data_IF_495125908452
#
_entry.id   IF_495125908452
#
_cell.length_a   1.000
_cell.length_b   1.000
_cell.length_c   1.000
_cell.angle_alpha   90.00
_cell.angle_beta   90.00
_cell.angle_gamma   90.00
#
_symmetry.space_group_name_H-M   'P 1'
#
loop_
_entity.id
_entity.type
_entity.pdbx_description
1 polymer ?
#
# COMPACT_ATOMS: atom_id res chain seq x y z
N UNK A 1 -15.91 8.50 30.78
CA UNK A 1 -14.20 8.28 30.94
C UNK A 1 -14.03 9.56 29.78
N UNK A 2 -13.33 10.02 30.43
CA UNK A 2 -12.92 11.58 29.75
C UNK A 2 -11.61 11.12 29.03
N UNK A 3 -11.52 10.98 27.42
CA UNK A 3 -10.12 10.94 26.65
C UNK A 3 -9.16 11.55 27.57
N UNK A 4 -8.22 10.95 27.72
CA UNK A 4 -6.91 11.65 28.13
C UNK A 4 -6.17 12.32 26.66
N UNK A 5 -6.29 13.41 26.68
CA UNK A 5 -6.25 14.36 25.54
C UNK A 5 -4.88 13.95 24.88
N UNK A 6 -4.66 13.22 24.68
CA UNK A 6 -3.12 12.83 23.52
C UNK A 6 -3.63 12.67 22.30
N UNK A 7 -2.62 13.17 21.29
CA UNK A 7 -2.95 13.45 19.81
C UNK A 7 -3.16 12.09 19.30
N UNK A 8 -4.63 11.61 18.50
CA UNK A 8 -4.46 10.46 17.69
C UNK A 8 -3.37 10.16 17.00
N UNK A 9 -2.88 8.48 17.04
CA UNK A 9 -1.60 8.11 16.86
C UNK A 9 -1.61 7.66 15.24
N UNK A 10 -0.77 8.00 14.80
CA UNK A 10 -1.16 7.07 13.09
C UNK A 10 0.27 6.19 12.30
N UNK A 11 0.55 5.13 12.22
CA UNK A 11 1.49 3.86 12.02
C UNK A 11 1.52 4.06 10.43
N UNK A 12 2.52 4.14 10.06
CA UNK A 12 2.76 4.03 8.20
C UNK A 12 4.06 3.33 8.18
N UNK A 13 3.74 2.22 7.30
CA UNK A 13 4.97 1.38 6.69
C UNK A 13 5.12 2.19 5.39
N UNK A 14 6.41 2.32 4.91
CA UNK A 14 7.19 2.65 4.03
C UNK A 14 7.08 3.76 3.24
N UNK A 15 7.26 4.46 4.67
CA UNK A 15 6.95 6.38 4.62
C UNK A 15 8.58 7.08 3.88
N UNK A 16 9.33 6.24 3.33
CA UNK A 16 10.47 6.80 2.85
C UNK A 16 10.11 7.49 1.47
N UNK A 17 9.32 7.31 0.49
CA UNK A 17 8.70 7.61 -0.83
C UNK A 17 7.28 7.53 -0.73
N UNK A 18 6.86 8.08 -2.27
CA UNK A 18 5.54 7.65 -2.55
C UNK A 18 4.65 8.16 -1.58
N UNK A 19 3.26 7.44 -1.88
CA UNK A 19 2.52 7.42 -1.14
C UNK A 19 2.33 7.48 0.29
N UNK A 20 3.44 5.98 0.83
CA UNK A 20 3.53 6.93 2.53
C UNK A 20 4.57 7.74 2.66
N UNK A 21 5.06 8.52 1.82
CA UNK A 21 5.45 9.98 2.94
C UNK A 21 4.45 10.84 2.72
N UNK A 22 3.71 10.94 1.21
CA UNK A 22 2.68 12.24 1.25
C UNK A 22 1.68 11.81 2.37
N UNK A 23 1.40 10.82 2.63
CA UNK A 23 0.49 10.22 3.67
C UNK A 23 0.62 10.54 5.11
N UNK A 24 2.37 10.38 5.35
CA UNK A 24 2.22 10.90 6.74
C UNK A 24 2.81 12.32 6.75
N UNK A 25 3.01 13.56 6.10
CA UNK A 25 2.48 15.00 6.16
C UNK A 25 0.96 15.21 6.12
N UNK A 26 0.27 14.48 5.19
CA UNK A 26 -1.27 14.44 5.04
C UNK A 26 -1.93 14.34 6.82
N UNK A 27 -1.54 13.45 7.52
CA UNK A 27 -1.97 13.00 8.28
C UNK A 27 -1.30 13.88 9.66
N UNK A 28 0.06 14.29 9.36
CA UNK A 28 0.43 14.99 10.63
C UNK A 28 0.02 16.80 10.20
N UNK A 29 -0.61 16.87 9.00
CA UNK A 29 -1.28 18.49 9.00
C UNK A 29 -2.67 18.06 9.50
N UNK A 30 -3.05 17.14 9.54
CA UNK A 30 -4.49 17.14 10.05
C UNK A 30 -4.60 16.50 11.60
N UNK A 31 -3.05 16.63 12.11
CA UNK A 31 -3.14 16.84 13.59
C UNK A 31 -2.96 15.41 13.96
N UNK A 32 -2.48 14.42 13.31
CA UNK A 32 -2.23 13.17 14.08
C UNK A 32 -0.90 13.13 14.46
N UNK A 33 -0.10 12.44 15.51
CA UNK A 33 1.05 12.01 15.67
C UNK A 33 1.64 10.69 14.65
N UNK A 34 2.97 10.99 13.76
CA UNK A 34 2.65 9.96 12.62
C UNK A 34 4.16 9.16 12.92
N UNK A 35 4.03 8.36 13.13
CA UNK A 35 4.94 7.21 12.92
C UNK A 35 5.44 7.01 11.54
N UNK A 36 6.55 6.75 11.45
CA UNK A 36 6.70 7.22 9.85
C UNK A 36 7.62 5.89 9.92
N UNK A 37 7.56 4.70 9.17
CA UNK A 37 8.47 3.47 9.32
C UNK A 37 9.30 3.14 7.87
N UNK A 38 10.14 3.08 8.08
CA UNK A 38 11.03 2.29 6.99
C UNK A 38 12.62 1.81 7.25
N UNK A 39 12.54 1.16 6.28
CA UNK A 39 13.91 -0.16 6.65
C UNK A 39 15.33 0.52 6.87
N UNK A 40 15.18 1.95 6.02
CA UNK A 40 17.07 2.35 5.57
C UNK A 40 16.36 3.87 6.41
N UNK A 41 16.87 3.97 6.91
CA UNK A 41 17.35 5.29 7.50
C UNK A 41 17.92 6.53 6.91
N UNK A 42 18.45 5.89 6.61
CA UNK A 42 19.50 7.06 5.17
C UNK A 42 18.75 7.27 4.01
N UNK A 43 17.52 6.94 3.98
CA UNK A 43 16.26 8.06 3.35
C UNK A 43 15.29 8.58 3.64
N UNK A 44 15.69 9.02 5.35
CA UNK A 44 14.91 9.78 5.58
C UNK A 44 14.28 11.15 5.55
N UNK A 45 15.43 11.70 4.99
CA UNK A 45 15.61 13.16 4.50
C UNK A 45 15.16 13.71 3.57
N UNK A 46 14.42 13.21 2.65
CA UNK A 46 13.37 13.29 1.84
C UNK A 46 11.58 13.77 2.90
N UNK A 47 11.60 13.01 3.71
CA UNK A 47 10.30 13.07 4.57
C UNK A 47 10.65 14.13 5.83
N UNK A 48 12.06 14.49 6.11
CA UNK A 48 12.59 15.12 6.98
C UNK A 48 12.05 16.98 6.81
N UNK A 49 12.50 17.01 5.27
CA UNK A 49 12.67 18.05 4.83
C UNK A 49 11.41 18.41 4.70
N UNK A 50 10.58 17.67 3.46
CA UNK A 50 9.17 17.70 3.44
C UNK A 50 8.28 18.10 4.74
N UNK A 51 8.23 17.64 5.80
CA UNK A 51 7.89 18.06 7.19
C UNK A 51 7.87 19.10 7.48
N UNK A 52 8.92 19.66 7.42
CA UNK A 52 9.79 21.29 7.96
C UNK A 52 9.14 22.06 6.96
N UNK A 53 9.08 22.22 5.63
CA UNK A 53 8.40 23.18 4.95
C UNK A 53 6.83 22.92 5.03
N UNK A 54 6.30 22.14 5.85
CA UNK A 54 4.62 22.15 5.93
C UNK A 54 4.35 22.32 7.69
N UNK A 55 6.09 22.43 8.07
CA UNK A 55 5.32 23.29 9.32
C UNK A 55 4.48 22.27 10.44
N UNK A 56 4.91 20.66 10.03
CA UNK A 56 4.66 19.30 10.82
C UNK A 56 5.83 18.00 11.47
N UNK A 57 6.78 18.89 11.43
CA UNK A 57 8.49 18.23 11.73
C UNK A 57 8.35 17.71 13.41
N UNK A 58 7.36 18.83 14.04
CA UNK A 58 7.40 17.62 15.57
C UNK A 58 6.23 16.63 15.98
N UNK A 59 5.32 16.85 14.64
CA UNK A 59 4.38 15.82 14.83
C UNK A 59 4.89 14.25 13.89
N UNK A 60 5.94 14.47 13.24
CA UNK A 60 6.68 13.17 12.70
C UNK A 60 7.88 12.54 13.54
N UNK A 61 7.58 11.37 13.58
CA UNK A 61 8.49 10.61 14.18
C UNK A 61 9.08 9.11 13.41
N UNK A 62 10.54 9.16 13.05
CA UNK A 62 10.92 8.11 12.13
C UNK A 62 11.23 7.21 12.94
N UNK A 63 10.58 5.59 12.30
CA UNK A 63 11.24 4.93 13.01
C UNK A 63 11.92 3.48 12.07
N UNK A 64 12.94 2.88 12.36
CA UNK A 64 13.73 1.94 11.87
C UNK A 64 12.13 0.59 12.07
N UNK A 65 12.32 -0.06 11.06
CA UNK A 65 11.18 -1.22 11.01
C UNK A 65 11.62 -1.97 9.59
N UNK A 66 12.13 -3.24 9.37
CA UNK A 66 11.93 -4.21 8.36
C UNK A 66 10.62 -5.02 8.82
N UNK A 67 9.40 -4.65 8.23
CA UNK A 67 8.55 -5.23 8.67
C UNK A 67 8.39 -7.06 7.64
N UNK A 68 9.39 -7.15 7.62
CA UNK A 68 9.72 -8.44 7.21
C UNK A 68 10.25 -9.29 8.22
N UNK A 69 10.65 -8.87 9.25
CA UNK A 69 11.33 -9.49 10.51
C UNK A 69 10.04 -9.26 11.97
N UNK A 70 9.72 -10.14 11.87
CA UNK A 70 8.54 -9.85 13.21
C UNK A 70 8.74 -9.50 14.47
N UNK A 71 10.39 -9.43 14.76
CA UNK A 71 11.03 -9.22 15.87
C UNK A 71 10.81 -7.66 16.21
N UNK A 72 11.51 -7.23 14.64
CA UNK A 72 11.52 -5.43 14.78
C UNK A 72 9.76 -4.98 14.31
N UNK A 73 9.06 -5.77 14.07
CA UNK A 73 7.79 -5.51 14.01
C UNK A 73 7.28 -4.89 15.49
N UNK A 74 7.16 -6.35 16.47
CA UNK A 74 7.23 -6.29 17.79
C UNK A 74 7.66 -5.01 18.60
N UNK A 75 8.87 -4.88 18.18
CA UNK A 75 9.83 -3.53 18.93
C UNK A 75 8.86 -2.52 18.67
N UNK A 76 9.05 -2.13 17.57
CA UNK A 76 8.58 -0.89 16.82
C UNK A 76 7.30 -0.55 17.48
N UNK A 77 6.10 -1.64 17.78
CA UNK A 77 4.94 -1.62 17.77
C UNK A 77 5.07 -1.20 19.74
N UNK A 78 5.78 -2.04 20.01
CA UNK A 78 5.93 -1.87 21.38
C UNK A 78 6.25 -0.45 22.08
N UNK A 79 7.36 0.05 21.27
CA UNK A 79 7.75 1.28 21.64
C UNK A 79 6.95 2.58 21.10
N UNK A 80 6.21 2.07 20.32
CA UNK A 80 5.05 3.48 19.88
C UNK A 80 4.06 3.31 21.10
N UNK A 81 3.58 2.42 21.68
CA UNK A 81 2.37 1.95 22.33
C UNK A 81 2.87 2.12 23.46
N UNK A 82 4.28 2.31 24.24
CA UNK A 82 4.87 2.21 25.22
C UNK A 82 5.11 4.11 25.36
N UNK A 83 5.05 4.88 24.53
CA UNK A 83 5.50 6.13 24.34
C UNK A 83 4.14 7.17 24.30
N UNK A 84 2.99 6.30 23.07
CA UNK A 84 1.69 7.11 22.60
C UNK A 84 0.50 6.37 23.36
N UNK A 85 0.51 5.50 23.94
CA UNK A 85 -0.31 4.56 24.65
C UNK A 85 -1.72 4.17 23.44
N UNK A 86 -1.29 4.69 22.55
CA UNK A 86 -2.23 4.25 21.13
C UNK A 86 -1.65 3.95 19.95
N UNK A 87 -2.69 3.04 19.00
CA UNK A 87 -2.77 3.68 17.66
C UNK A 87 -3.98 3.55 17.09
N UNK A 88 -4.48 4.80 16.50
CA UNK A 88 -5.75 4.80 15.82
C UNK A 88 -5.68 4.59 14.57
N UNK A 89 -4.84 5.08 14.07
CA UNK A 89 -4.90 4.38 12.26
C UNK A 89 -3.45 3.52 12.08
N UNK A 90 -3.22 2.41 11.29
CA UNK A 90 -2.57 1.68 10.74
C UNK A 90 -2.62 2.09 9.06
N UNK A 91 -1.41 2.20 8.23
CA UNK A 91 -1.25 2.28 6.87
C UNK A 91 -0.30 1.40 6.71
N UNK A 92 -0.63 0.06 5.91
CA UNK A 92 -0.19 -0.68 5.58
C UNK A 92 0.07 -0.55 4.00
N UNK A 93 1.14 0.34 4.31
CA UNK A 93 1.76 0.68 2.50
C UNK A 93 3.45 0.33 1.97
N UNK A 94 4.31 -0.41 2.77
CA UNK A 94 5.62 -0.70 2.23
C UNK A 94 5.14 -2.22 1.22
N UNK A 95 5.61 -1.47 -0.35
CA UNK A 95 5.85 -2.79 -0.82
C UNK A 95 6.64 -2.28 -2.25
N UNK A 96 7.02 -3.54 -3.06
CA UNK A 96 7.19 -2.93 -4.38
C UNK A 96 6.78 -3.65 -5.44
N UNK A 97 7.51 -3.99 -6.68
CA UNK A 97 6.94 -5.33 -7.72
C UNK A 97 8.18 -5.69 -8.41
N UNK A 98 8.00 -7.02 -8.51
CA UNK A 98 8.70 -7.78 -9.55
C UNK A 98 7.79 -8.29 -10.71
N UNK A 99 8.57 -7.57 -11.68
CA UNK A 99 7.83 -7.78 -13.06
C UNK A 99 8.42 -8.65 -14.11
N UNK A 100 7.80 -9.25 -15.37
CA UNK A 100 7.86 -10.34 -15.85
C UNK A 100 7.48 -11.51 -15.88
N UNK A 101 7.68 -12.38 -17.22
CA UNK A 101 6.93 -13.50 -17.65
C UNK A 101 7.02 -14.19 -16.71
N UNK A 102 6.10 -15.08 -16.51
CA UNK A 102 5.51 -15.94 -15.20
C UNK A 102 6.64 -16.87 -15.34
N UNK A 103 7.19 -17.44 -16.22
CA UNK A 103 7.92 -18.36 -16.70
C UNK A 103 9.53 -18.08 -16.46
N UNK A 104 9.60 -16.55 -16.33
CA UNK A 104 10.88 -15.99 -16.44
C UNK A 104 11.56 -15.94 -15.07
N UNK A 105 10.43 -15.34 -14.07
CA UNK A 105 10.70 -14.88 -13.00
C UNK A 105 11.08 -16.16 -11.81
N UNK A 106 12.15 -16.02 -11.21
CA UNK A 106 12.92 -16.96 -10.20
C UNK A 106 11.40 -16.97 -8.90
N UNK A 107 11.53 -18.63 -8.62
CA UNK A 107 10.53 -18.47 -7.76
C UNK A 107 10.90 -18.13 -6.30
N UNK A 108 12.16 -17.96 -5.77
CA UNK A 108 12.89 -17.01 -4.52
C UNK A 108 12.22 -15.72 -4.84
N UNK A 109 11.91 -15.02 -6.28
CA UNK A 109 11.41 -13.60 -6.11
C UNK A 109 10.09 -13.11 -5.65
N UNK A 110 8.84 -14.15 -6.35
CA UNK A 110 7.83 -14.92 -5.91
C UNK A 110 7.96 -14.71 -4.50
N UNK A 111 8.88 -15.95 -3.77
CA UNK A 111 8.74 -15.77 -2.55
C UNK A 111 9.44 -14.44 -1.57
N UNK A 112 10.08 -13.54 -2.08
CA UNK A 112 10.67 -12.25 -1.48
C UNK A 112 9.50 -11.25 -1.82
N UNK A 113 8.37 -11.70 -3.22
CA UNK A 113 7.29 -10.41 -3.08
C UNK A 113 6.33 -10.88 -2.09
N UNK A 114 6.05 -11.62 -1.69
CA UNK A 114 5.02 -12.18 -0.85
C UNK A 114 5.31 -12.01 0.16
N UNK A 115 6.69 -11.80 1.05
CA UNK A 115 7.44 -11.74 1.92
C UNK A 115 6.80 -9.97 2.88
N UNK A 116 7.17 -9.49 1.26
CA UNK A 116 6.82 -7.69 1.38
C UNK A 116 5.67 -7.78 1.68
N UNK A 117 4.87 -7.86 0.59
CA UNK A 117 3.54 -7.31 -0.07
C UNK A 117 2.50 -7.94 1.03
N UNK A 118 2.46 -8.80 1.61
CA UNK A 118 1.76 -10.14 2.19
C UNK A 118 2.07 -10.21 3.55
N UNK A 119 2.98 -11.29 3.72
CA UNK A 119 3.45 -11.87 5.05
C UNK A 119 3.77 -10.33 5.86
N UNK A 120 4.49 -9.31 5.58
CA UNK A 120 4.97 -8.16 6.21
C UNK A 120 3.87 -7.59 6.62
N UNK A 121 2.56 -7.32 5.81
CA UNK A 121 1.04 -6.61 5.75
C UNK A 121 0.39 -7.77 6.79
N UNK A 122 0.46 -8.23 6.97
CA UNK A 122 -0.08 -9.72 8.18
C UNK A 122 0.62 -9.27 9.66
N UNK A 123 2.05 -9.65 9.40
CA UNK A 123 2.83 -9.07 10.87
C UNK A 123 2.71 -8.25 11.60
N UNK A 124 2.11 -6.96 10.83
CA UNK A 124 2.19 -5.53 11.18
C UNK A 124 0.71 -5.54 11.76
N UNK A 125 0.00 -5.89 10.76
CA UNK A 125 -1.63 -6.09 11.24
C UNK A 125 -1.92 -6.62 12.63
N UNK A 126 -1.42 -7.85 12.60
CA UNK A 126 -1.39 -8.89 13.88
C UNK A 126 -1.02 -8.10 15.15
N UNK A 127 0.47 -7.41 14.98
CA UNK A 127 0.95 -6.72 15.76
C UNK A 127 0.27 -5.79 16.39
N UNK A 128 -0.44 -4.82 15.78
CA UNK A 128 -0.90 -3.57 16.13
C UNK A 128 -2.61 -4.41 16.81
N UNK A 129 -3.30 -5.24 16.30
CA UNK A 129 -4.47 -5.36 16.28
C UNK A 129 -5.35 -5.50 17.80
N UNK A 130 -4.39 -6.18 18.84
CA UNK A 130 -4.75 -6.05 20.19
C UNK A 130 -4.23 -5.33 20.48
N UNK A 131 -3.88 -3.97 20.03
CA UNK A 131 -4.12 -2.89 20.98
C UNK A 131 -5.14 -1.91 20.28
N UNK A 132 -5.63 -2.09 19.27
CA UNK A 132 -6.74 -1.82 18.73
C UNK A 132 -7.83 -1.98 19.41
N UNK A 133 -8.09 -3.36 19.50
CA UNK A 133 -9.16 -4.07 19.84
C UNK A 133 -9.31 -3.96 21.25
N UNK A 134 -8.39 -3.22 22.18
CA UNK A 134 -8.03 -2.88 24.05
C UNK A 134 -8.61 -1.43 23.76
N UNK A 135 -8.51 -0.46 22.63
CA UNK A 135 -9.14 0.77 22.47
C UNK A 135 -10.87 0.66 22.28
N UNK A 136 -11.03 -0.71 21.74
CA UNK A 136 -12.56 -0.69 21.22
C UNK A 136 -12.58 0.41 19.76
N UNK A 137 -11.49 0.62 18.69
CA UNK A 137 -11.30 1.53 17.92
C UNK A 137 -10.02 1.45 17.45
N UNK A 138 -10.08 1.53 16.26
CA UNK A 138 -9.13 1.62 15.02
C UNK A 138 -9.43 2.01 13.60
N UNK A 139 -8.32 1.92 12.83
CA UNK A 139 -8.58 1.97 11.27
C UNK A 139 -7.40 1.28 10.74
N UNK A 140 -7.75 0.21 9.52
CA UNK A 140 -6.31 -0.19 9.11
C UNK A 140 -6.89 0.09 7.42
N UNK A 141 -5.65 0.78 6.97
CA UNK A 141 -5.91 1.00 5.70
C UNK A 141 -4.55 0.08 4.90
N UNK A 142 -5.12 -0.80 4.02
CA UNK A 142 -4.20 -1.36 3.10
C UNK A 142 -4.13 -1.02 1.87
N UNK A 143 -2.54 -0.63 1.31
CA UNK A 143 -2.49 -0.34 0.09
C UNK A 143 -2.37 -1.40 -0.85
N UNK A 144 -3.22 -1.72 -1.65
CA UNK A 144 -3.71 -2.69 -2.88
C UNK A 144 -3.11 -2.11 -4.17
N UNK A 145 -3.85 -2.15 -5.19
CA UNK A 145 -3.56 -2.01 -6.67
C UNK A 145 -4.36 -2.11 -7.53
N UNK A 146 -4.68 -1.89 -8.61
CA UNK A 146 -5.51 -2.29 -9.62
C UNK A 146 -5.05 -3.31 -10.26
N UNK A 147 -3.57 -3.70 -10.01
CA UNK A 147 -3.13 -5.03 -10.13
C UNK A 147 -3.66 -6.21 -8.71
N UNK A 148 -4.37 -6.12 -7.99
CA UNK A 148 -5.29 -6.71 -7.13
C UNK A 148 -6.63 -6.57 -7.31
N UNK A 149 -7.18 -5.89 -8.47
CA UNK A 149 -8.65 -5.76 -9.11
C UNK A 149 -8.36 -7.17 -10.08
N UNK A 150 -7.33 -6.76 -11.09
CA UNK A 150 -7.53 -7.62 -12.49
C UNK A 150 -5.45 -8.20 -12.11
N UNK A 151 -5.63 -9.09 -13.17
CA UNK A 151 -4.32 -9.42 -13.60
C UNK A 151 -3.92 -9.21 -14.74
N UNK A 152 -2.42 -8.63 -14.85
CA UNK A 152 -1.91 -8.19 -15.98
C UNK A 152 -1.02 -8.87 -16.24
N UNK A 153 -0.65 -9.13 -17.90
CA UNK A 153 0.99 -9.50 -18.35
C UNK A 153 2.01 -9.44 -17.58
N UNK A 154 2.89 -9.74 -17.39
CA UNK A 154 4.65 -9.42 -16.57
C UNK A 154 4.24 -8.75 -15.20
N UNK A 155 3.19 -8.99 -14.58
CA UNK A 155 3.06 -8.87 -13.32
C UNK A 155 2.81 -9.95 -12.51
N UNK A 156 3.19 -11.05 -12.77
CA UNK A 156 2.47 -11.99 -11.76
C UNK A 156 2.55 -12.23 -10.32
N UNK A 157 3.86 -12.51 -10.05
CA UNK A 157 3.87 -12.05 -8.28
C UNK A 157 3.19 -11.07 -7.61
N UNK A 158 3.45 -10.11 -8.33
CA UNK A 158 2.91 -8.77 -7.76
C UNK A 158 1.46 -8.45 -7.72
N UNK A 159 0.96 -9.06 -9.08
CA UNK A 159 -0.96 -8.84 -8.85
C UNK A 159 -1.36 -10.12 -7.89
N UNK A 160 -0.66 -11.15 -7.95
CA UNK A 160 -0.77 -12.26 -6.98
C UNK A 160 -0.76 -11.96 -5.50
N UNK A 161 0.25 -11.23 -5.08
CA UNK A 161 0.00 -10.70 -4.06
C UNK A 161 -0.85 -9.33 -3.73
N UNK A 162 -1.09 -8.64 -4.33
CA UNK A 162 -2.22 -7.69 -4.52
C UNK A 162 -3.68 -8.38 -4.28
N UNK A 163 -4.15 -9.12 -4.72
CA UNK A 163 -5.15 -10.34 -4.48
C UNK A 163 -4.70 -11.21 -3.08
N UNK A 164 -3.90 -11.24 -2.98
CA UNK A 164 -3.87 -11.69 -1.38
C UNK A 164 -4.33 -10.64 -0.30
N UNK A 165 -3.80 -9.56 -0.65
CA UNK A 165 -4.23 -8.16 0.71
C UNK A 165 -5.64 -8.29 0.08
N UNK A 166 -6.32 -8.06 -1.00
CA UNK A 166 -7.85 -8.10 -0.96
C UNK A 166 -8.25 -8.86 -0.06
N UNK A 167 -8.13 -9.99 -0.35
CA UNK A 167 -8.80 -11.44 0.17
C UNK A 167 -8.69 -11.47 1.69
N UNK A 168 -7.51 -11.46 2.10
CA UNK A 168 -6.71 -10.83 3.79
C UNK A 168 -7.90 -9.67 4.59
N UNK A 169 -8.18 -8.90 3.63
CA UNK A 169 -8.59 -7.31 4.26
C UNK A 169 -10.22 -7.51 4.09
N UNK A 170 -10.42 -8.49 3.29
CA UNK A 170 -12.20 -8.72 3.38
C UNK A 170 -12.29 -9.33 4.55
N UNK A 171 -11.34 -10.31 4.87
CA UNK A 171 -11.89 -11.70 5.57
C UNK A 171 -11.86 -10.92 7.17
N UNK A 172 -10.41 -9.84 7.19
CA UNK A 172 -10.32 -9.64 8.37
C UNK A 172 -11.59 -8.10 8.86
N UNK A 173 -11.78 -7.97 7.60
CA UNK A 173 -12.99 -6.52 8.43
C UNK A 173 -14.53 -7.47 9.29
N UNK A 174 -14.49 -8.55 8.29
CA UNK A 174 -15.66 -9.32 8.83
C UNK A 174 -15.21 -9.40 10.40
N UNK A 175 -14.37 -10.27 10.85
CA UNK A 175 -13.67 -10.73 11.61
C UNK A 175 -13.83 -9.50 13.03
N UNK A 176 -13.32 -8.06 12.78
CA UNK A 176 -13.20 -6.66 13.35
C UNK A 176 -14.50 -6.21 13.50
N UNK A 177 -15.79 -6.67 12.82
CA UNK A 177 -16.91 -5.93 13.20
C UNK A 177 -17.33 -5.80 14.52
N UNK A 178 -17.53 -6.49 15.30
CA UNK A 178 -17.61 -6.59 16.75
C UNK A 178 -16.70 -5.43 17.47
N UNK A 179 -15.30 -5.43 16.76
CA UNK A 179 -14.37 -4.17 17.27
C UNK A 179 -14.43 -2.78 17.39
N UNK A 180 -15.16 -2.47 16.75
CA UNK A 180 -15.25 -1.53 16.10
C UNK A 180 -13.91 -0.77 15.39
N UNK A 181 -13.35 -1.31 14.63
CA UNK A 181 -12.57 -1.66 13.69
C UNK A 181 -12.88 -1.58 12.58
N UNK A 182 -12.12 -0.59 11.74
CA UNK A 182 -12.56 -0.37 10.30
C UNK A 182 -10.79 -1.02 9.28
N UNK A 183 -11.35 -1.75 8.30
CA UNK A 183 -10.62 -2.62 7.25
C UNK A 183 -10.96 -1.97 6.17
N UNK A 184 -9.88 -1.48 5.36
CA UNK A 184 -10.51 -0.54 4.35
C UNK A 184 -9.26 -0.54 3.07
N UNK A 185 -9.39 -0.89 2.18
CA UNK A 185 -8.70 -1.07 0.88
C UNK A 185 -8.21 0.35 -0.04
N UNK A 186 -7.30 0.62 -0.62
CA UNK A 186 -6.95 2.17 -1.06
C UNK A 186 -6.19 0.85 -2.67
N UNK A 187 -6.82 1.05 -3.57
CA UNK A 187 -6.65 0.92 -5.22
C UNK A 187 -6.23 1.75 -6.24
N UNK A 188 -5.10 2.24 -5.94
CA UNK A 188 -4.71 3.27 -6.75
C UNK A 188 -4.08 2.53 -8.34
N UNK A 189 -4.33 2.95 -9.50
CA UNK A 189 -3.78 2.83 -10.54
C UNK A 189 -2.74 3.01 -10.69
N UNK A 190 -2.11 3.92 -11.81
CA UNK A 190 -0.63 4.00 -11.99
C UNK A 190 -0.23 5.59 -11.82
N UNK A 191 0.75 5.72 -11.03
CA UNK A 191 0.84 6.74 -10.24
C UNK A 191 2.40 6.93 -9.97
N UNK A 192 2.88 8.40 -10.67
CA UNK A 192 4.45 8.49 -9.93
C UNK A 192 4.90 8.41 -8.93
N UNK A 193 5.37 7.61 -8.11
CA UNK A 193 5.53 7.23 -7.10
C UNK A 193 7.60 7.08 -6.83
N UNK A 194 7.64 6.75 -7.59
CA UNK A 194 9.12 6.09 -7.85
C UNK A 194 9.42 4.44 -7.79
N UNK A 195 8.19 3.93 -7.55
CA UNK A 195 7.89 2.36 -7.31
C UNK A 195 8.58 1.63 -8.74
N UNK A 196 8.29 2.38 -10.09
CA UNK A 196 9.30 1.91 -10.86
C UNK A 196 10.79 2.26 -11.11
N UNK A 197 11.37 2.41 -10.05
CA UNK A 197 12.67 2.18 -10.15
C UNK A 197 13.39 1.10 -8.85
N UNK A 198 11.86 1.11 -8.03
CA UNK A 198 12.09 -0.33 -7.76
C UNK A 198 11.51 -1.50 -7.82
N UNK A 199 11.24 -1.19 -9.24
CA UNK A 199 10.96 -2.59 -9.90
C UNK A 199 11.69 -3.86 -10.32
N UNK A 200 12.12 -4.89 -9.64
CA UNK A 200 13.04 -5.78 -9.85
C UNK A 200 12.51 -6.42 -11.32
N UNK A 201 13.26 -6.26 -12.26
CA UNK A 201 12.67 -6.76 -13.82
C UNK A 201 13.57 -7.79 -14.61
N UNK A 202 12.54 -9.05 -14.95
CA UNK A 202 13.10 -9.93 -15.48
C UNK A 202 12.61 -9.83 -17.35
N UNK A 203 13.50 -10.56 -17.94
CA UNK A 203 13.37 -10.89 -19.15
C UNK A 203 14.75 -11.81 -19.73
N UNK A 204 14.25 -12.74 -20.33
CA UNK A 204 15.31 -13.60 -20.57
C UNK A 204 15.84 -12.98 -22.10
N UNK A 205 17.39 -12.52 -22.19
CA UNK A 205 17.80 -12.43 -23.68
C UNK A 205 17.10 -12.75 -25.01
N UNK A 206 16.67 -14.04 -24.67
CA UNK A 206 15.75 -14.57 -26.06
C UNK A 206 14.65 -15.08 -25.85
N UNK A 207 14.26 -14.31 -24.86
CA UNK A 207 12.21 -13.91 -24.66
C UNK A 207 11.68 -14.63 -25.74
N UNK A 208 10.74 -15.77 -25.99
CA UNK A 208 9.78 -15.50 -26.74
C UNK A 208 8.87 -14.82 -26.87
N UNK A 209 8.46 -14.24 -25.68
CA UNK A 209 7.78 -13.05 -25.29
C UNK A 209 8.05 -11.78 -25.36
N UNK A 210 9.34 -11.64 -25.85
CA UNK A 210 9.72 -10.12 -26.06
C UNK A 210 8.97 -9.32 -26.58
N UNK A 211 8.20 -9.76 -27.77
CA UNK A 211 7.13 -8.38 -28.46
C UNK A 211 6.06 -8.26 -27.61
N UNK A 212 5.45 -9.38 -26.70
CA UNK A 212 4.45 -8.87 -25.68
C UNK A 212 4.66 -8.20 -25.07
N UNK A 213 6.12 -8.15 -24.13
CA UNK A 213 6.54 -7.46 -22.97
C UNK A 213 7.22 -5.81 -23.36
N UNK A 214 7.46 -6.20 -24.96
CA UNK A 214 8.02 -4.66 -25.13
C UNK A 214 6.35 -4.06 -25.24
N UNK A 215 5.17 -4.49 -25.91
CA UNK A 215 4.24 -3.69 -26.19
C UNK A 215 3.69 -3.46 -24.63
N UNK A 216 3.29 -4.40 -23.50
CA UNK A 216 3.54 -3.86 -22.11
C UNK A 216 3.89 -2.79 -21.71
N UNK A 217 5.47 -2.78 -21.71
CA UNK A 217 6.39 -1.74 -21.39
C UNK A 217 6.19 -0.22 -22.13
N UNK A 218 5.38 -0.48 -23.26
CA UNK A 218 4.62 0.98 -23.81
C UNK A 218 3.59 0.96 -23.06
N UNK A 219 2.69 0.57 -23.06
CA UNK A 219 1.48 0.75 -22.55
C UNK A 219 1.70 1.47 -21.18
N UNK A 220 2.82 0.75 -20.47
CA UNK A 220 2.80 1.38 -18.97
C UNK A 220 3.90 2.18 -19.16
N UNK A 221 4.59 2.99 -19.78
CA UNK A 221 5.24 3.94 -19.83
C UNK A 221 4.30 5.08 -19.86
N UNK A 222 3.37 4.54 -21.74
CA UNK A 222 2.36 5.65 -21.39
C UNK A 222 1.45 6.19 -20.46
N UNK A 223 0.97 4.95 -19.59
CA UNK A 223 0.40 5.10 -18.25
C UNK A 223 1.11 6.31 -17.28
N UNK A 224 1.97 6.02 -16.87
CA UNK A 224 3.22 6.69 -16.42
C UNK A 224 3.45 8.02 -16.52
N UNK A 225 3.26 8.56 -17.90
CA UNK A 225 3.49 9.67 -18.07
C UNK A 225 2.29 10.52 -18.05
N UNK A 226 1.43 10.11 -18.20
CA UNK A 226 -0.19 10.35 -17.74
C UNK A 226 -0.47 10.60 -16.42
N UNK A 227 0.25 10.11 -15.61
CA UNK A 227 -0.38 9.65 -14.23
C UNK A 227 -0.73 11.00 -13.15
N UNK A 228 -1.84 10.90 -12.36
CA UNK A 228 -2.17 11.71 -11.57
C UNK A 228 -0.92 12.14 -10.63
N UNK A 229 -1.25 13.10 -10.09
CA UNK A 229 -0.42 13.52 -8.58
C UNK A 229 -0.53 12.49 -7.90
N UNK A 230 0.55 11.78 -7.34
CA UNK A 230 0.16 10.72 -5.83
C UNK A 230 -0.44 11.67 -4.65
N UNK A 231 -0.59 12.92 -4.43
CA UNK A 231 -0.69 13.82 -3.33
C UNK A 231 -2.93 12.95 -3.44
N UNK A 232 -3.62 12.62 -4.51
CA UNK A 232 -4.63 12.39 -4.43
C UNK A 232 -4.95 11.30 -3.88
N UNK A 233 -3.91 9.57 -3.87
CA UNK A 233 -3.93 8.85 -2.66
C UNK A 233 -3.91 9.37 -1.39
N UNK A 234 -3.15 10.42 -0.73
CA UNK A 234 -2.89 10.55 0.41
C UNK A 234 -3.75 11.52 1.08
N UNK A 235 -4.86 12.18 0.26
CA UNK A 235 -6.01 13.10 0.55
C UNK A 235 -7.13 11.61 0.38
N UNK A 236 -7.21 10.68 -0.38
CA UNK A 236 -8.45 9.56 -0.16
C UNK A 236 -8.08 8.80 1.28
N UNK A 237 -7.10 8.83 1.58
CA UNK A 237 -6.31 7.94 3.15
C UNK A 237 -6.95 8.98 4.27
N UNK A 238 -6.32 10.42 3.88
CA UNK A 238 -7.19 11.14 5.01
C UNK A 238 -8.81 11.36 5.02
N UNK A 239 -9.39 11.10 3.61
CA UNK A 239 -11.15 11.27 4.29
C UNK A 239 -11.46 9.81 4.81
N UNK A 240 -10.68 8.82 4.70
CA UNK A 240 -11.34 7.17 4.78
C UNK A 240 -11.13 7.82 6.42
N UNK A 241 -9.93 8.44 7.43
CA UNK A 241 -9.88 8.44 8.47
C UNK A 241 -10.53 9.37 9.29
N UNK A 242 -11.16 10.22 8.47
CA UNK A 242 -12.26 11.00 9.14
C UNK A 242 -13.82 10.16 9.15
N UNK A 243 -13.93 9.51 8.08
CA UNK A 243 -15.08 8.42 7.92
C UNK A 243 -15.08 7.86 8.97
N UNK A 244 -16.59 8.33 9.61
CA UNK A 244 -17.00 7.43 10.71
C UNK A 244 -17.48 6.19 10.60
N UNK A 245 -18.02 6.00 9.16
CA UNK A 245 -18.02 4.41 8.78
C UNK A 245 -17.29 4.40 6.99
N UNK A 246 -15.99 4.09 7.29
CA UNK A 246 -15.48 4.36 5.57
C UNK A 246 -16.12 2.83 4.58
N UNK A 247 -15.90 2.96 3.79
CA UNK A 247 -16.41 1.55 2.28
C UNK A 247 -14.96 0.23 2.73
N UNK A 248 -15.36 -0.63 2.76
CA UNK A 248 -14.40 -1.65 2.37
C UNK A 248 -13.29 -0.73 1.65
N UNK A 249 -13.58 -0.54 -0.41
CA UNK A 249 -12.81 -0.16 -1.30
C UNK A 249 -12.50 1.54 -1.78
N UNK A 250 -11.66 1.89 -2.12
CA UNK A 250 -11.42 3.25 -2.32
C UNK A 250 -10.74 3.09 -3.74
N UNK A 251 -11.41 2.95 -4.42
CA UNK A 251 -9.88 3.05 -6.26
C UNK A 251 -9.45 4.55 -6.61
N UNK A 252 -8.69 4.29 -6.57
CA UNK A 252 -8.06 5.94 -6.99
C UNK A 252 -7.16 5.89 -7.95
N UNK A 253 -7.82 6.88 -9.04
CA UNK A 253 -7.48 6.71 -10.74
C UNK A 253 -8.37 6.07 -11.58
N UNK A 254 -8.50 7.30 -12.73
CA UNK A 254 -9.44 6.83 -13.85
C UNK A 254 -9.30 5.50 -14.28
N UNK A 255 -8.59 5.18 -13.96
CA UNK A 255 -7.68 3.79 -14.95
C UNK A 255 -7.79 2.62 -14.30
N UNK A 256 -7.93 2.30 -12.87
CA UNK A 256 -7.79 1.47 -12.12
C UNK A 256 -10.24 2.00 -11.87
N UNK A 257 -10.16 2.88 -11.78
CA UNK A 257 -11.71 2.92 -11.40
C UNK A 257 -12.41 2.34 -13.12
N UNK A 258 -11.86 2.26 -13.84
CA UNK A 258 -12.39 1.83 -15.30
C UNK A 258 -12.25 0.14 -15.18
N UNK A 259 -11.17 -0.03 -14.78
CA UNK A 259 -10.74 -2.26 -14.30
C UNK A 259 -11.50 -2.51 -13.49
N UNK A 260 -11.96 -1.38 -12.45
CA UNK A 260 -12.76 -2.19 -11.43
C UNK A 260 -14.44 -2.25 -12.02
N UNK A 261 -14.74 -1.56 -12.83
CA UNK A 261 -15.96 -1.40 -13.66
C UNK A 261 -16.08 -2.77 -14.68
N UNK A 262 -15.16 -2.43 -15.63
CA UNK A 262 -14.69 -3.74 -16.70
C UNK A 262 -14.68 -5.45 -16.17
N UNK A 263 -14.10 -5.23 -14.66
CA UNK A 263 -14.16 -6.34 -13.69
C UNK A 263 -15.48 -6.88 -13.37
N UNK A 264 -15.94 -6.11 -12.51
CA UNK A 264 -17.33 -6.11 -12.38
C UNK A 264 -18.44 -6.40 -13.06
N UNK A 265 -18.58 -6.38 -14.49
CA UNK A 265 -19.57 -5.89 -15.82
C UNK A 265 -19.68 -6.73 -16.52
N UNK A 266 -18.38 -6.83 -17.38
CA UNK A 266 -17.70 -7.91 -18.41
C UNK A 266 -17.24 -9.00 -18.37
N UNK A 267 -17.82 -10.02 -18.96
CA UNK A 267 -17.79 -11.13 -18.93
C UNK A 267 -15.45 -11.33 -19.22
N UNK A 268 -14.53 -12.24 -18.76
CA UNK A 268 -13.43 -12.47 -19.03
C UNK A 268 -13.07 -12.20 -20.27
N UNK A 269 -13.57 -13.09 -21.33
CA UNK A 269 -13.85 -13.16 -22.81
C UNK A 269 -13.40 -12.07 -23.55
N UNK A 270 -14.13 -10.62 -22.88
CA UNK A 270 -14.34 -9.32 -24.06
C UNK A 270 -13.23 -8.70 -22.76
N UNK A 271 -12.98 -9.18 -21.72
CA UNK A 271 -11.94 -8.85 -20.93
C UNK A 271 -10.39 -8.84 -21.93
N UNK A 272 -10.33 -10.18 -22.11
CA UNK A 272 -8.96 -10.91 -22.36
C UNK A 272 -8.93 -10.28 -24.07
N UNK A 273 -10.05 -9.77 -24.60
CA UNK A 273 -9.75 -9.15 -26.29
C UNK A 273 -9.60 -8.06 -26.57
N UNK A 274 -9.92 -7.60 -25.18
CA UNK A 274 -9.25 -5.68 -25.10
C UNK A 274 -7.97 -5.63 -24.70
N UNK A 275 -7.69 -6.78 -24.07
CA UNK A 275 -5.99 -6.51 -23.70
C UNK A 275 -5.24 -7.29 -24.91
N UNK A 276 -5.63 -8.21 -25.34
CA UNK A 276 -4.91 -8.84 -26.60
C UNK A 276 -4.58 -7.71 -27.30
N UNK A 277 -5.23 -6.76 -27.62
CA UNK A 277 -5.30 -5.16 -28.58
C UNK A 277 -4.22 -4.69 -28.09
N UNK A 278 -4.11 -4.66 -26.65
CA UNK A 278 -2.81 -4.16 -26.53
C UNK A 278 -1.45 -4.79 -26.34
N UNK A 279 -1.48 -6.07 -26.57
CA UNK A 279 -0.59 -6.75 -25.87
C UNK A 279 0.49 -7.28 -27.22
N UNK A 280 -0.85 -7.10 -28.35
CA UNK A 280 -0.07 -7.64 -30.27
C UNK A 280 -0.42 -6.28 -31.04
#
# INVERSE_FOLDING_TARGET
MESTGGRPVALITGASSGFGLLTAIALAQEGYHVIATMRDMGKQDKLLSMAGEKAVLDRIEVMEMDFTREEQVDLAIGETVGRWGRIDVLVNNAGYAVMGVVEEIPVKDWHAQFATNFFGTVAVTKAVLPHMRRQAQGKIINISSGAGIIGFSNTGPYSASKFAVEGFSEALRLELLAFNIAVVLVQPGTYNTGIAEKHDYHQAPDSPYAKMTDAFNRFNKKSEDNAPDPIHVARTIVKIVKARHPKLRYTCGSDAKLIAIMKRWLPWSLIEWMLRKILH
#
